data_IF_296355193606
#
_entry.id   IF_296355193606
#
_cell.length_a   1.000
_cell.length_b   1.000
_cell.length_c   1.000
_cell.angle_alpha   90.00
_cell.angle_beta   90.00
_cell.angle_gamma   90.00
#
_symmetry.space_group_name_H-M   'P 1'
#
loop_
_entity.id
_entity.type
_entity.pdbx_description
1 polymer ?
#
# COMPACT_ATOMS: atom_id res chain seq x y z
N UNK A 1 -23.56 9.58 13.06
CA UNK A 1 -24.17 8.23 13.52
C UNK A 1 -23.25 7.55 11.85
N UNK A 2 -23.79 7.46 10.95
CA UNK A 2 -23.06 6.67 10.01
C UNK A 2 -21.11 6.83 9.52
N UNK A 3 -20.72 8.05 9.77
CA UNK A 3 -19.47 8.06 9.73
C UNK A 3 -18.70 7.90 11.31
N UNK A 4 -19.44 7.67 12.06
CA UNK A 4 -18.62 7.01 13.20
C UNK A 4 -19.06 5.59 12.98
N UNK A 5 -19.47 4.83 12.22
CA UNK A 5 -19.61 3.72 11.70
C UNK A 5 -18.86 3.23 10.84
N UNK A 6 -18.33 3.87 9.99
CA UNK A 6 -17.16 3.36 8.80
C UNK A 6 -16.58 3.64 9.84
N UNK A 7 -15.71 4.73 10.81
CA UNK A 7 -14.72 4.50 11.02
C UNK A 7 -14.41 3.48 12.25
N UNK A 8 -15.52 2.90 13.26
CA UNK A 8 -15.54 1.44 13.73
C UNK A 8 -15.08 1.04 12.41
N UNK A 9 -15.78 0.43 11.86
CA UNK A 9 -15.18 -0.54 10.85
C UNK A 9 -14.04 -0.10 10.27
N UNK A 10 -13.80 1.06 9.28
CA UNK A 10 -12.37 1.00 8.90
C UNK A 10 -11.01 0.44 10.33
N UNK A 11 -11.73 0.95 11.75
CA UNK A 11 -10.61 0.30 12.95
C UNK A 11 -10.34 -1.38 12.81
N UNK A 12 -11.86 -1.86 12.77
CA UNK A 12 -11.88 -3.59 12.69
C UNK A 12 -11.42 -4.07 11.47
N UNK A 13 -11.36 -2.90 10.56
CA UNK A 13 -10.53 -4.00 9.08
C UNK A 13 -9.06 -3.65 8.93
N UNK A 14 -8.49 -2.50 9.64
CA UNK A 14 -7.20 -2.66 10.33
C UNK A 14 -6.79 -3.42 10.78
N UNK A 15 -7.41 -3.65 12.27
CA UNK A 15 -6.91 -4.74 12.75
C UNK A 15 -6.73 -5.99 12.01
N UNK A 16 -7.59 -6.57 11.50
CA UNK A 16 -7.96 -7.52 10.77
C UNK A 16 -6.91 -7.60 9.65
N UNK A 17 -6.56 -6.60 9.07
CA UNK A 17 -5.53 -7.10 7.98
C UNK A 17 -4.00 -6.69 8.92
N UNK A 18 -4.09 -6.33 9.80
CA UNK A 18 -2.69 -6.23 10.82
C UNK A 18 -2.52 -7.42 10.87
N UNK A 19 -3.02 -8.51 11.64
CA UNK A 19 -3.13 -9.96 11.88
C UNK A 19 -3.02 -11.06 11.30
N UNK A 20 -3.69 -10.66 10.19
CA UNK A 20 -4.18 -11.99 8.99
C UNK A 20 -2.70 -11.83 7.73
N UNK A 21 -2.45 -10.12 7.29
CA UNK A 21 -1.82 -9.58 6.09
C UNK A 21 -2.17 -10.11 5.34
N UNK A 22 -3.33 -10.28 5.11
CA UNK A 22 -4.57 -10.43 3.87
C UNK A 22 -4.83 -8.95 3.19
N UNK A 23 -5.34 -9.09 1.66
CA UNK A 23 -6.58 -7.94 1.60
C UNK A 23 -7.62 -8.79 1.07
N UNK A 24 -8.76 -8.38 1.67
CA UNK A 24 -9.44 -9.08 1.17
C UNK A 24 -10.85 -8.43 -0.17
N UNK A 25 -11.71 -8.99 -1.11
CA UNK A 25 -11.86 -8.09 -2.08
C UNK A 25 -13.04 -7.09 -1.68
N UNK A 26 -13.27 -5.85 -2.19
CA UNK A 26 -13.63 -4.36 -2.06
C UNK A 26 -15.05 -4.85 -1.08
N UNK A 27 -15.96 -5.33 -2.16
CA UNK A 27 -17.30 -5.44 -1.72
C UNK A 27 -17.14 -6.54 -0.11
N UNK A 28 -16.49 -7.54 0.02
CA UNK A 28 -16.94 -8.29 1.45
C UNK A 28 -15.91 -7.07 2.36
N UNK A 29 -14.67 -5.96 2.39
CA UNK A 29 -14.21 -5.26 2.94
C UNK A 29 -16.08 -4.00 3.66
N UNK A 30 -16.63 -3.54 2.59
CA UNK A 30 -17.56 -2.88 2.69
C UNK A 30 -19.10 -3.69 3.46
N UNK A 31 -19.37 -5.02 3.26
CA UNK A 31 -20.51 -5.80 3.75
C UNK A 31 -20.01 -6.58 4.87
N UNK A 32 -18.17 -6.63 5.54
CA UNK A 32 -18.36 -7.27 6.67
C UNK A 32 -17.49 -6.47 7.98
N UNK A 33 -17.35 -5.06 7.67
CA UNK A 33 -16.33 -4.27 8.11
C UNK A 33 -16.81 -2.81 8.31
N UNK A 34 -17.37 -2.00 7.23
CA UNK A 34 -17.67 -0.94 7.41
C UNK A 34 -19.20 -0.47 7.63
N UNK A 35 -19.95 -1.61 7.13
CA UNK A 35 -21.27 -1.20 6.79
C UNK A 35 -22.22 -2.68 7.29
N UNK A 36 -21.49 -3.59 8.12
CA UNK A 36 -21.27 -4.88 9.24
C UNK A 36 -22.44 -4.57 10.17
N UNK A 37 -22.63 -3.30 10.80
CA UNK A 37 -24.09 -2.96 11.66
C UNK A 37 -25.22 -2.58 10.98
N UNK A 38 -25.44 -2.43 9.94
CA UNK A 38 -26.14 -1.95 8.98
C UNK A 38 -26.96 -3.54 8.08
N UNK A 39 -26.15 -4.48 8.45
CA UNK A 39 -27.30 -5.56 7.54
C UNK A 39 -27.41 -5.44 6.33
N UNK A 40 -27.12 -4.89 5.28
CA UNK A 40 -27.12 -4.47 3.90
C UNK A 40 -27.11 -5.96 3.13
N UNK A 41 -28.28 -6.72 2.36
CA UNK A 41 -27.73 -7.56 1.95
C UNK A 41 -27.35 -7.55 0.96
N UNK A 42 -25.81 -8.50 0.60
CA UNK A 42 -24.82 -8.79 -0.54
C UNK A 42 -25.06 -7.96 -2.02
N UNK A 43 -26.36 -8.35 -2.10
CA UNK A 43 -26.43 -8.02 -3.85
C UNK A 43 -26.80 -6.69 -3.80
N UNK A 44 -27.15 -5.69 -2.69
CA UNK A 44 -26.93 -4.61 -2.81
C UNK A 44 -25.65 -4.08 -2.83
N UNK A 45 -24.51 -4.61 -2.26
CA UNK A 45 -23.67 -4.20 -2.49
C UNK A 45 -22.45 -5.00 -3.55
N UNK A 46 -22.71 -5.63 -4.68
CA UNK A 46 -22.25 -6.31 -5.42
C UNK A 46 -22.00 -5.06 -6.63
N UNK A 47 -20.66 -5.04 -6.82
CA UNK A 47 -19.92 -4.03 -7.79
C UNK A 47 -19.80 -2.62 -7.38
N UNK A 48 -20.55 -2.39 -6.10
CA UNK A 48 -19.76 -0.99 -5.48
C UNK A 48 -18.45 -0.98 -4.55
N UNK A 49 -18.27 -1.99 -3.97
CA UNK A 49 -16.90 -1.85 -3.44
C UNK A 49 -15.88 -1.61 -3.42
N UNK A 50 -15.59 -1.72 -5.05
CA UNK A 50 -14.49 -1.04 -5.62
C UNK A 50 -14.88 0.49 -5.68
N UNK A 51 -15.36 1.23 -6.01
CA UNK A 51 -15.82 2.84 -6.01
C UNK A 51 -15.89 3.20 -4.41
N UNK A 52 -16.47 2.50 -3.55
CA UNK A 52 -16.81 2.93 -2.35
C UNK A 52 -15.31 2.73 -1.78
N UNK A 53 -14.30 1.76 -2.26
CA UNK A 53 -13.03 1.75 -1.26
C UNK A 53 -12.19 3.39 -1.86
N UNK A 54 -12.34 3.09 -2.94
CA UNK A 54 -11.31 4.55 -4.07
C UNK A 54 -11.99 5.74 -3.16
N UNK A 55 -13.82 6.27 -3.06
CA UNK A 55 -13.78 7.11 -2.28
C UNK A 55 -13.37 7.82 -0.96
N UNK A 56 -13.29 6.19 -0.35
CA UNK A 56 -12.75 6.59 1.45
C UNK A 56 -11.33 6.72 1.24
N UNK A 57 -10.73 6.12 0.63
CA UNK A 57 -8.88 6.09 0.51
C UNK A 57 -9.01 7.83 -0.30
N UNK A 58 -9.45 8.19 -1.02
CA UNK A 58 -9.71 9.41 -1.38
C UNK A 58 -9.99 10.37 -0.40
N UNK A 59 -11.00 10.38 0.23
CA UNK A 59 -11.15 11.43 1.16
C UNK A 59 -10.55 11.14 2.48
N UNK A 60 -9.73 10.32 2.52
CA UNK A 60 -8.78 10.28 4.16
C UNK A 60 -7.39 10.20 3.47
N UNK A 61 -7.06 10.05 2.59
CA UNK A 61 -5.45 10.64 2.85
C UNK A 61 -5.91 12.22 1.68
N UNK A 62 -5.17 12.55 2.15
CA UNK A 62 -4.62 14.35 2.25
C UNK A 62 -3.26 13.66 1.24
N UNK A 63 -3.36 13.54 -0.08
CA UNK A 63 -2.26 13.16 -1.35
C UNK A 63 -2.05 14.36 -1.83
N UNK A 64 -0.59 14.70 -1.59
CA UNK A 64 0.15 15.65 -1.91
C UNK A 64 1.19 15.47 -2.40
N UNK A 65 1.73 15.85 -3.89
CA UNK A 65 2.60 15.06 -4.60
C UNK A 65 4.22 16.00 -3.75
N UNK A 66 4.99 15.46 -3.55
CA UNK A 66 6.63 15.96 -2.78
C UNK A 66 7.03 16.65 -3.86
N UNK A 67 7.61 17.74 -3.40
CA UNK A 67 8.71 18.65 -4.42
C UNK A 67 9.37 17.68 -4.49
N UNK A 68 10.27 18.05 -6.01
CA UNK A 68 11.15 16.79 -6.51
C UNK A 68 11.04 15.15 -7.38
N UNK A 69 9.58 15.24 -7.07
CA UNK A 69 9.27 14.21 -7.54
C UNK A 69 9.21 13.40 -8.76
N UNK A 70 8.56 14.30 -9.84
CA UNK A 70 8.78 14.14 -11.06
C UNK A 70 10.83 14.28 -11.32
N UNK A 71 11.31 15.20 -11.44
CA UNK A 71 12.69 15.29 -11.31
C UNK A 71 13.35 13.92 -10.97
N UNK A 72 13.15 13.43 -10.12
CA UNK A 72 14.11 12.27 -9.08
C UNK A 72 13.33 11.47 -9.96
N UNK A 73 12.16 10.61 -10.25
CA UNK A 73 11.77 10.07 -10.96
C UNK A 73 12.46 9.76 -12.57
N UNK A 74 12.45 11.29 -12.96
CA UNK A 74 13.24 11.36 -14.42
C UNK A 74 14.23 10.83 -14.16
N UNK A 75 15.19 11.28 -13.46
CA UNK A 75 16.68 11.24 -13.29
C UNK A 75 17.02 9.64 -12.70
N UNK A 76 16.12 8.50 -12.36
CA UNK A 76 16.45 7.87 -11.94
C UNK A 76 16.05 6.56 -13.35
N UNK A 77 14.98 7.23 -14.14
CA UNK A 77 14.69 6.20 -15.64
C UNK A 77 15.89 6.96 -16.36
N UNK A 78 16.49 7.91 -16.21
CA UNK A 78 17.50 8.71 -17.42
C UNK A 78 19.11 7.75 -16.83
N UNK A 79 18.88 7.56 -15.91
CA UNK A 79 20.31 6.05 -14.74
C UNK A 79 20.09 4.50 -15.48
N UNK A 80 19.03 4.78 -16.21
CA UNK A 80 18.69 3.17 -16.69
C UNK A 80 17.74 2.48 -15.43
N UNK A 81 17.32 2.61 -14.12
CA UNK A 81 16.48 2.35 -13.25
C UNK A 81 15.01 1.89 -14.34
N UNK A 82 14.55 0.64 -13.55
CA UNK A 82 13.46 0.73 -13.84
C UNK A 82 12.46 0.41 -12.40
N UNK A 83 11.23 1.21 -12.48
CA UNK A 83 10.47 1.56 -11.29
C UNK A 83 9.03 0.91 -11.15
N UNK A 84 9.02 0.83 -10.27
CA UNK A 84 7.60 -0.34 -9.58
C UNK A 84 7.06 0.41 -8.26
N UNK A 85 6.06 -0.10 -8.57
CA UNK A 85 5.10 0.19 -6.82
C UNK A 85 4.65 -0.99 -6.07
N UNK A 86 5.15 -1.06 -5.07
CA UNK A 86 4.14 -2.08 -4.27
C UNK A 86 3.49 -1.15 -3.05
N UNK A 87 2.24 -1.43 -2.84
CA UNK A 87 0.89 -0.44 -2.27
C UNK A 87 0.35 -1.58 -1.54
N UNK A 88 0.14 -1.53 -0.07
CA UNK A 88 -1.02 -1.54 0.56
C UNK A 88 -2.17 -0.46 0.89
N UNK A 89 -3.30 -1.52 -0.18
CA UNK A 89 -4.29 -0.52 -0.89
C UNK A 89 -5.93 -0.77 -0.44
N UNK A 90 -6.83 -0.78 -0.33
CA UNK A 90 -8.21 -1.26 -0.31
C UNK A 90 -8.53 -1.40 -2.00
N UNK A 91 -8.56 -0.25 -2.57
CA UNK A 91 -8.99 -0.07 -4.32
C UNK A 91 -8.11 -0.48 -4.81
N UNK A 92 -8.43 -0.93 -6.35
CA UNK A 92 -7.58 -1.59 -7.45
C UNK A 92 -7.74 -0.38 -8.48
N UNK A 93 -7.86 1.19 -8.39
CA UNK A 93 -7.58 1.70 -8.91
C UNK A 93 -7.12 3.08 -8.66
N UNK A 94 -6.85 2.95 -7.17
CA UNK A 94 -6.82 4.22 -6.37
C UNK A 94 -5.13 5.04 -7.07
N UNK A 95 -4.40 3.74 -6.62
CA UNK A 95 -2.43 4.04 -7.12
C UNK A 95 -2.68 4.21 -8.67
N UNK A 96 -3.32 3.85 -9.51
CA UNK A 96 -3.00 4.04 -11.11
C UNK A 96 -3.22 5.79 -11.02
N UNK A 97 -5.01 6.13 -10.62
CA UNK A 97 -5.64 7.46 -11.08
C UNK A 97 -4.54 8.04 -9.95
N UNK A 98 -4.18 8.21 -9.21
CA UNK A 98 -3.60 9.02 -8.08
C UNK A 98 -1.78 9.14 -8.95
N UNK A 99 -1.34 8.32 -9.34
CA UNK A 99 -0.43 8.66 -10.40
C UNK A 99 -0.62 9.15 -11.89
N UNK A 100 -1.43 9.02 -11.91
CA UNK A 100 -1.66 9.74 -13.24
C UNK A 100 -2.25 11.44 -13.31
N UNK A 101 -3.29 11.28 -11.76
CA UNK A 101 -3.41 13.09 -11.28
C UNK A 101 -2.01 13.78 -11.23
N UNK A 102 -1.15 13.21 -10.64
CA UNK A 102 0.07 13.77 -10.69
C UNK A 102 1.36 13.70 -12.25
N UNK A 103 0.87 12.93 -12.97
CA UNK A 103 1.47 13.04 -14.00
C UNK A 103 2.85 12.12 -14.05
N UNK A 104 2.71 10.97 -13.06
CA UNK A 104 4.17 10.07 -12.92
C UNK A 104 4.07 8.92 -13.06
N UNK A 105 2.32 8.21 -13.70
CA UNK A 105 2.15 7.29 -13.50
C UNK A 105 3.12 6.26 -14.62
N UNK A 106 3.45 7.07 -16.20
CA UNK A 106 4.49 6.71 -16.88
C UNK A 106 5.77 6.18 -16.49
N UNK A 107 6.38 6.42 -15.47
CA UNK A 107 7.48 6.46 -14.83
C UNK A 107 7.65 4.40 -14.10
N UNK A 108 6.08 3.94 -13.89
CA UNK A 108 6.29 2.89 -13.36
C UNK A 108 5.70 1.81 -14.41
N UNK A 109 6.33 0.60 -14.04
CA UNK A 109 6.11 -0.81 -15.06
C UNK A 109 5.60 -1.18 -14.51
N UNK A 110 5.22 -1.42 -13.89
CA UNK A 110 4.53 -2.38 -12.29
C UNK A 110 3.83 -1.68 -11.17
N UNK A 111 2.65 -2.15 -10.71
CA UNK A 111 1.85 -1.81 -9.50
C UNK A 111 1.60 -2.94 -8.99
N UNK A 112 2.21 -3.74 -7.92
CA UNK A 112 1.89 -4.33 -7.03
C UNK A 112 0.91 -3.88 -5.83
N UNK A 113 -0.38 -4.33 -5.86
CA UNK A 113 -1.27 -3.65 -4.84
C UNK A 113 -1.66 -4.59 -4.16
N UNK A 114 -1.95 -5.03 -3.32
CA UNK A 114 -2.63 -5.69 -2.21
C UNK A 114 -3.95 -6.22 -2.44
N UNK A 115 -4.80 -5.03 -3.35
CA UNK A 115 -6.08 -5.08 -3.75
C UNK A 115 -6.28 -6.43 -4.87
N UNK A 116 -5.60 -6.22 -5.51
CA UNK A 116 -4.90 -6.79 -6.95
C UNK A 116 -4.44 -8.62 -6.30
N UNK A 117 -3.65 -8.66 -5.88
CA UNK A 117 -2.72 -10.20 -5.22
C UNK A 117 -3.15 -10.49 -3.85
N UNK A 118 -3.96 -9.85 -2.85
CA UNK A 118 -4.55 -10.42 -2.27
C UNK A 118 -3.39 -10.34 -0.56
N UNK A 119 -2.70 -10.16 -0.84
CA UNK A 119 -1.57 -10.11 0.27
C UNK A 119 -0.65 -9.01 0.69
N UNK A 120 -0.48 -8.40 1.65
CA UNK A 120 0.00 -7.40 2.30
C UNK A 120 1.53 -7.22 2.88
N UNK A 121 2.10 -6.17 2.95
CA UNK A 121 2.94 -6.01 3.82
C UNK A 121 2.87 -5.45 5.08
N UNK A 122 3.90 -6.54 5.56
CA UNK A 122 4.89 -6.83 5.14
C UNK A 122 5.43 -8.57 4.76
N UNK A 123 4.55 -8.98 4.73
CA UNK A 123 4.75 -10.31 4.18
C UNK A 123 5.81 -10.33 2.48
N UNK A 124 6.74 -11.48 2.88
CA UNK A 124 7.61 -11.58 1.36
C UNK A 124 7.13 -11.38 0.20
N UNK A 125 5.88 -12.64 0.38
CA UNK A 125 5.39 -12.79 -0.91
C UNK A 125 5.19 -11.64 -1.09
N UNK A 126 4.60 -10.62 -1.15
CA UNK A 126 4.03 -9.00 -1.98
C UNK A 126 5.55 -8.57 -2.87
N UNK A 127 6.28 -8.71 -2.13
CA UNK A 127 7.85 -8.21 -2.86
C UNK A 127 8.33 -9.38 -3.71
N UNK A 128 8.34 -10.73 -3.54
CA UNK A 128 8.23 -12.02 -4.65
C UNK A 128 6.88 -11.60 -5.76
N UNK A 129 6.05 -10.97 -5.32
CA UNK A 129 5.47 -10.94 -6.75
C UNK A 129 5.49 -9.60 -7.71
N UNK A 130 6.00 -8.51 -6.92
CA UNK A 130 6.56 -7.55 -7.68
C UNK A 130 8.08 -7.77 -8.42
N UNK A 131 8.60 -8.32 -7.84
CA UNK A 131 9.85 -9.09 -8.65
C UNK A 131 9.68 -9.96 -9.69
N UNK A 132 8.65 -10.48 -9.89
CA UNK A 132 8.14 -11.83 -11.05
C UNK A 132 7.43 -10.53 -11.91
N UNK A 133 6.60 -9.79 -11.07
CA UNK A 133 6.30 -8.94 -12.44
C UNK A 133 7.47 -8.19 -13.54
N UNK A 134 8.51 -7.34 -12.40
CA UNK A 134 9.61 -6.67 -13.04
C UNK A 134 10.25 -7.73 -13.95
N UNK A 135 10.15 -9.11 -13.70
CA UNK A 135 11.21 -10.03 -14.55
C UNK A 135 12.42 -10.07 -13.93
N UNK A 136 13.04 -9.25 -12.69
CA UNK A 136 14.31 -9.32 -12.00
C UNK A 136 14.41 -9.93 -11.04
N UNK A 137 15.56 -10.78 -10.26
CA UNK A 137 16.26 -10.99 -8.92
C UNK A 137 16.19 -10.12 -8.24
N UNK A 138 16.36 -10.94 -6.75
CA UNK A 138 16.27 -9.90 -5.92
C UNK A 138 17.56 -8.68 -5.52
N UNK A 139 18.86 -9.69 -5.78
CA UNK A 139 19.89 -9.09 -5.89
C UNK A 139 20.16 -7.66 -6.50
N UNK A 140 19.49 -7.81 -7.72
CA UNK A 140 19.19 -6.16 -8.71
C UNK A 140 18.34 -5.10 -8.38
N UNK A 141 17.67 -5.54 -6.94
CA UNK A 141 16.46 -4.83 -6.10
C UNK A 141 16.73 -3.75 -5.34
N UNK A 142 15.91 -2.61 -5.14
CA UNK A 142 16.25 -1.83 -4.08
C UNK A 142 14.70 -1.61 -3.64
N UNK A 143 14.41 -1.31 -2.49
CA UNK A 143 13.44 -1.04 -1.86
C UNK A 143 12.87 0.51 -1.46
N UNK A 144 12.51 1.53 -1.39
CA UNK A 144 12.16 2.83 -1.17
C UNK A 144 10.65 3.01 -0.38
N UNK A 145 10.70 3.27 1.24
CA UNK A 145 9.51 3.26 1.61
C UNK A 145 10.29 4.16 3.20
N UNK A 146 8.63 4.17 3.64
CA UNK A 146 8.02 5.29 4.77
C UNK A 146 8.42 4.52 5.97
N UNK A 147 7.65 3.03 6.47
CA UNK A 147 7.28 2.61 7.34
C UNK A 147 8.14 1.64 7.75
N UNK A 148 8.87 1.12 9.45
CA UNK A 148 9.09 0.33 9.55
C UNK A 148 8.79 -0.80 9.77
N UNK A 149 7.26 -0.36 10.17
CA UNK A 149 6.09 -1.94 10.76
C UNK A 149 5.76 -2.59 9.31
N UNK A 150 5.89 -2.07 8.03
CA UNK A 150 5.61 -2.70 6.55
C UNK A 150 6.92 -2.53 6.15
N UNK A 151 7.75 -1.54 5.54
CA UNK A 151 8.09 -1.56 4.95
C UNK A 151 9.85 -2.55 4.85
N UNK A 152 10.71 -1.39 6.10
CA UNK A 152 11.49 -2.42 6.16
C UNK A 152 12.10 -3.36 6.99
N UNK A 153 10.66 -3.50 7.80
CA UNK A 153 10.25 -5.16 7.93
C UNK A 153 10.07 -6.30 7.02
N UNK A 154 9.11 -5.55 6.09
CA UNK A 154 9.16 -6.48 4.51
C UNK A 154 9.96 -6.53 4.10
N UNK A 155 10.81 -5.56 3.59
CA UNK A 155 12.34 -6.32 2.85
C UNK A 155 13.27 -7.15 3.55
N UNK A 156 13.30 -6.76 4.98
CA UNK A 156 13.62 -7.54 5.93
C UNK A 156 13.56 -9.39 6.11
N UNK A 157 12.28 -9.38 5.93
CA UNK A 157 11.66 -10.68 5.60
C UNK A 157 11.40 -11.01 4.26
N UNK A 158 11.77 -10.47 3.20
CA UNK A 158 12.20 -10.72 1.85
C UNK A 158 13.65 -10.90 1.25
N UNK A 159 14.33 -10.41 2.00
CA UNK A 159 15.94 -10.50 2.19
C UNK A 159 16.45 -9.86 0.55
N UNK A 160 16.00 -8.94 0.26
CA UNK A 160 16.26 -7.53 -0.32
C UNK A 160 17.54 -6.84 0.03
N UNK A 161 18.61 -6.67 -0.85
CA UNK A 161 19.96 -6.13 -0.62
C UNK A 161 19.81 -4.54 -0.24
N UNK A 162 18.89 -4.33 -0.41
CA UNK A 162 18.75 -2.48 0.05
C UNK A 162 17.45 -2.04 -0.12
N UNK A 163 17.51 -1.41 1.20
CA UNK A 163 16.14 -0.33 2.25
C UNK A 163 16.81 0.56 2.14
N UNK A 164 15.94 1.58 1.49
CA UNK A 164 16.02 2.84 1.99
C UNK A 164 14.88 3.55 2.65
N UNK A 165 15.06 4.32 3.48
CA UNK A 165 13.98 4.53 4.20
C UNK A 165 13.72 6.41 4.13
N UNK A 166 12.59 6.62 3.67
CA UNK A 166 12.31 8.14 3.40
C UNK A 166 12.04 8.34 4.82
N UNK A 167 12.26 9.59 5.76
CA UNK A 167 11.64 9.84 6.19
C UNK A 167 10.03 10.47 6.64
N UNK A 168 9.25 10.56 7.35
CA UNK A 168 8.06 10.74 7.33
C UNK A 168 7.37 11.21 9.09
N UNK A 169 7.52 12.01 9.47
CA UNK A 169 7.16 12.72 10.90
C UNK A 169 5.45 12.13 10.85
N UNK A 170 4.72 11.66 9.92
CA UNK A 170 3.19 11.79 9.90
C UNK A 170 2.75 10.19 10.17
N UNK A 171 4.04 9.43 10.02
CA UNK A 171 3.82 7.88 10.50
C UNK A 171 5.00 7.30 11.71
N UNK A 172 5.25 8.07 12.21
CA UNK A 172 5.94 7.38 13.40
C UNK A 172 5.06 6.58 14.55
N UNK A 173 4.12 7.68 14.90
CA UNK A 173 3.13 6.57 15.71
C UNK A 173 2.85 5.09 15.28
N UNK A 174 2.79 4.95 14.09
CA UNK A 174 2.58 3.53 13.36
C UNK A 174 3.76 2.88 13.64
N UNK A 175 4.62 2.83 13.83
CA UNK A 175 5.92 2.57 14.02
C UNK A 175 6.75 2.36 15.71
N UNK A 176 6.49 2.80 16.10
CA UNK A 176 6.52 3.24 17.65
C UNK A 176 7.11 1.36 18.36
N UNK A 177 5.96 0.80 17.92
CA UNK A 177 6.33 -0.92 18.60
C UNK A 177 7.11 -0.99 18.11
N UNK A 178 7.41 -1.41 16.79
CA UNK A 178 8.88 -1.97 15.74
C UNK A 178 10.36 -1.11 16.26
N UNK A 179 10.23 0.25 16.54
CA UNK A 179 11.44 1.13 16.74
C UNK A 179 12.31 -0.29 17.71
N UNK A 180 12.16 -0.62 18.69
CA UNK A 180 13.16 -1.37 19.53
C UNK A 180 13.06 -2.65 18.88
N UNK A 181 12.41 -3.43 17.85
CA UNK A 181 12.31 -4.38 17.83
C UNK A 181 14.06 -5.00 16.55
N UNK A 182 14.35 -4.18 16.45
CA UNK A 182 16.04 -4.46 15.73
C UNK A 182 16.00 -4.07 14.30
N UNK A 183 14.51 -3.71 13.56
CA UNK A 183 14.63 -2.93 12.18
C UNK A 183 15.24 -2.03 12.32
N UNK A 184 16.17 -2.32 11.06
CA UNK A 184 17.05 -0.97 9.90
C UNK A 184 16.98 -1.42 8.91
N UNK A 185 16.45 0.40 8.56
CA UNK A 185 16.99 0.30 6.57
C UNK A 185 18.64 0.44 6.54
N UNK A 186 18.75 0.57 5.03
CA UNK A 186 20.85 0.41 4.87
C UNK A 186 20.60 1.87 5.02
N UNK A 187 19.96 2.79 4.43
CA UNK A 187 20.27 4.35 4.30
C UNK A 187 18.92 5.11 4.92
#
# INVERSE_FOLDING_TARGET
ELLEHINKGAKAYKAYTEEDLIEIPADRIWQEFFLADFHIPAEKLAGLGEDLCYMFDRWRKHIVKREGLEETLKGLKDAGYRLGVISNIMSTTFVPRILEEHGVRQYFETLTMSSVCGIRKPRADIFDIALKEMGIPKEEAAYVGDTISRDVRGISNAGWPLMIQIDNPRIYHKDEKYRGMGYKADV
#
